data_IF_689479085129
#
_entry.id   IF_689479085129
#
_cell.length_a   1.000
_cell.length_b   1.000
_cell.length_c   1.000
_cell.angle_alpha   90.00
_cell.angle_beta   90.00
_cell.angle_gamma   90.00
#
_symmetry.space_group_name_H-M   'P 1'
#
loop_
_entity.id
_entity.type
_entity.pdbx_description
1 polymer ?
#
# COMPACT_ATOMS: atom_id res chain seq x y z
N UNK A 1 -6.83 -29.44 -9.29
CA UNK A 1 -6.88 -28.92 -8.61
C UNK A 1 -7.54 -27.37 -8.88
N UNK A 2 -7.83 -26.57 -7.89
CA UNK A 2 -9.11 -25.22 -8.11
C UNK A 2 -8.16 -24.39 -8.64
N UNK A 3 -8.29 -24.12 -9.65
CA UNK A 3 -7.52 -23.07 -10.40
C UNK A 3 -7.43 -21.56 -9.69
N UNK A 4 -8.52 -21.22 -9.04
CA UNK A 4 -8.08 -19.96 -7.81
C UNK A 4 -7.20 -20.27 -6.53
N UNK A 5 -6.67 -21.54 -6.63
CA UNK A 5 -5.18 -21.89 -5.36
C UNK A 5 -4.01 -21.97 -6.19
N UNK A 6 -4.18 -21.88 -7.82
CA UNK A 6 -2.67 -21.55 -8.28
C UNK A 6 -2.28 -20.31 -8.69
N UNK A 7 -0.99 -20.01 -8.30
CA UNK A 7 -0.14 -18.99 -8.57
C UNK A 7 -0.18 -18.51 -9.75
N UNK A 8 -0.13 -19.58 -10.50
CA UNK A 8 0.16 -19.30 -12.17
C UNK A 8 -1.09 -19.18 -12.64
N UNK A 9 -2.29 -19.16 -12.15
CA UNK A 9 -3.73 -18.61 -12.95
C UNK A 9 -3.96 -17.62 -12.59
N UNK A 10 -3.10 -16.40 -12.21
CA UNK A 10 -3.14 -15.15 -11.95
C UNK A 10 -2.27 -14.50 -12.51
N UNK A 11 -1.39 -14.93 -13.96
CA UNK A 11 -0.61 -14.29 -14.62
C UNK A 11 -1.21 -14.28 -15.55
N UNK A 12 -0.63 -12.86 -16.03
CA UNK A 12 -0.89 -12.19 -17.32
C UNK A 12 0.44 -11.61 -17.98
N UNK A 13 0.00 -10.86 -19.50
CA UNK A 13 1.41 -9.89 -19.80
C UNK A 13 1.05 -8.86 -19.95
N UNK A 14 2.43 -7.91 -19.40
CA UNK A 14 2.08 -6.49 -19.36
C UNK A 14 2.93 -5.94 -19.39
N UNK A 15 2.96 -5.38 -20.74
CA UNK A 15 4.08 -4.08 -21.23
C UNK A 15 4.62 -3.14 -20.65
N UNK A 16 5.66 -3.08 -20.54
CA UNK A 16 6.44 -2.16 -19.62
C UNK A 16 5.74 -0.62 -19.87
N UNK A 17 5.64 -0.33 -21.44
CA UNK A 17 5.23 0.97 -21.56
C UNK A 17 3.84 1.39 -20.94
N UNK A 18 2.94 0.43 -20.31
CA UNK A 18 2.20 1.01 -19.31
C UNK A 18 1.96 0.76 -18.18
N UNK A 19 3.42 1.35 -17.52
CA UNK A 19 3.68 0.95 -16.66
C UNK A 19 3.89 2.22 -15.91
N UNK A 20 3.34 3.07 -15.28
CA UNK A 20 3.06 4.86 -15.03
C UNK A 20 4.36 4.82 -14.22
N UNK A 21 5.17 5.85 -14.70
CA UNK A 21 6.07 6.23 -13.51
C UNK A 21 5.84 7.70 -13.01
N UNK A 22 4.66 8.51 -13.26
CA UNK A 22 4.47 9.82 -13.16
C UNK A 22 2.76 9.54 -13.14
N UNK A 23 1.98 10.70 -11.90
CA UNK A 23 0.56 10.16 -11.93
C UNK A 23 -0.05 11.18 -13.00
N UNK A 24 -0.80 10.90 -13.17
CA UNK A 24 -1.47 12.01 -14.42
C UNK A 24 -2.17 13.70 -13.55
N UNK A 25 -1.99 14.90 -14.59
CA UNK A 25 -1.72 15.30 -14.38
C UNK A 25 -3.00 16.37 -15.23
N UNK A 26 -4.01 16.70 -14.46
CA UNK A 26 -4.23 17.15 -13.18
C UNK A 26 -4.60 15.21 -12.82
N UNK A 27 -4.68 14.96 -11.29
CA UNK A 27 -4.55 13.91 -10.97
C UNK A 27 -5.70 13.08 -11.43
N UNK A 28 -7.01 13.68 -11.50
CA UNK A 28 -8.40 13.60 -11.37
C UNK A 28 -8.66 13.13 -12.59
N UNK A 29 -7.53 13.49 -13.69
CA UNK A 29 -7.35 12.95 -15.54
C UNK A 29 -7.66 11.61 -15.78
N UNK A 30 -6.76 10.67 -14.45
CA UNK A 30 -6.97 9.22 -14.79
C UNK A 30 -7.86 8.30 -15.38
N UNK A 31 -7.51 7.54 -15.94
CA UNK A 31 -8.80 6.96 -16.51
C UNK A 31 -9.60 6.26 -15.31
N UNK A 32 -10.64 5.98 -15.43
CA UNK A 32 -11.59 5.04 -14.47
C UNK A 32 -12.20 3.84 -15.66
N UNK A 33 -11.81 2.52 -15.14
CA UNK A 33 -12.46 1.19 -15.55
C UNK A 33 -13.77 1.23 -14.32
N UNK A 34 -15.04 0.77 -14.54
CA UNK A 34 -16.12 0.99 -13.98
C UNK A 34 -16.42 -0.22 -14.19
N UNK A 35 -16.50 -1.16 -13.33
CA UNK A 35 -17.43 -2.64 -13.75
C UNK A 35 -18.60 -2.80 -12.50
N UNK A 36 -20.01 -2.99 -12.96
CA UNK A 36 -21.00 -2.85 -12.29
C UNK A 36 -21.31 -4.47 -12.39
N UNK A 37 -21.07 -5.42 -10.74
CA UNK A 37 -21.12 -7.03 -10.78
C UNK A 37 -22.97 -7.37 -11.10
N UNK A 38 -23.51 -6.39 -10.91
CA UNK A 38 -24.85 -6.85 -11.26
C UNK A 38 -25.42 -7.19 -12.19
N UNK A 39 -25.13 -5.89 -13.02
CA UNK A 39 -25.29 -5.76 -14.74
C UNK A 39 -24.66 -6.85 -15.31
N UNK A 40 -23.42 -6.91 -15.13
CA UNK A 40 -21.96 -6.89 -15.48
C UNK A 40 -21.68 -6.03 -16.81
N UNK A 41 -21.77 -4.85 -16.81
CA UNK A 41 -22.04 -3.50 -17.45
C UNK A 41 -20.07 -2.88 -17.12
N UNK A 42 -19.58 -2.79 -18.19
CA UNK A 42 -18.50 -2.32 -17.99
C UNK A 42 -18.39 -0.68 -18.62
N UNK A 43 -17.98 0.07 -17.80
CA UNK A 43 -17.58 1.94 -18.54
C UNK A 43 -16.29 2.30 -18.37
N UNK A 44 -15.98 3.00 -19.30
CA UNK A 44 -15.08 3.47 -19.36
C UNK A 44 -15.22 5.10 -19.34
N UNK A 45 -14.28 5.62 -18.25
CA UNK A 45 -14.47 7.32 -17.93
C UNK A 45 -12.98 7.57 -17.52
N UNK A 46 -13.13 9.01 -16.83
CA UNK A 46 -11.90 9.12 -16.22
C UNK A 46 -12.39 9.54 -14.46
N UNK A 47 -11.37 9.53 -14.25
CA UNK A 47 -11.47 9.81 -12.22
C UNK A 47 -12.22 10.73 -11.55
N UNK A 48 -12.60 11.93 -12.18
CA UNK A 48 -13.10 13.07 -12.03
C UNK A 48 -14.40 12.92 -12.24
N UNK A 49 -15.37 11.70 -12.56
CA UNK A 49 -16.87 11.33 -12.75
C UNK A 49 -16.87 10.36 -11.78
N UNK A 50 -15.43 9.93 -11.24
CA UNK A 50 -16.27 9.09 -10.18
C UNK A 50 -17.74 9.22 -9.80
N UNK A 51 -18.18 10.03 -8.71
CA UNK A 51 -19.21 10.56 -8.18
C UNK A 51 -20.48 10.19 -8.88
N UNK A 52 -20.43 10.11 -10.01
CA UNK A 52 -21.65 9.83 -10.94
C UNK A 52 -21.75 8.14 -11.20
N UNK A 53 -21.02 7.31 -10.78
CA UNK A 53 -21.31 6.31 -10.53
C UNK A 53 -21.15 5.47 -9.42
N UNK A 54 -21.23 6.11 -8.49
CA UNK A 54 -21.61 5.43 -6.86
C UNK A 54 -22.75 5.51 -6.31
N UNK A 55 -22.54 4.09 -5.92
CA UNK A 55 -24.23 4.23 -4.51
C UNK A 55 -24.07 4.72 -3.49
N UNK A 56 -25.46 5.18 -3.28
CA UNK A 56 -25.36 5.57 -1.68
C UNK A 56 -24.48 4.66 -0.97
N UNK A 57 -23.50 4.61 -0.33
CA UNK A 57 -22.38 4.54 0.46
C UNK A 57 -21.42 4.58 1.55
N UNK A 58 -21.25 4.61 2.11
CA UNK A 58 -19.79 5.28 3.68
C UNK A 58 -18.69 4.98 2.16
N UNK A 59 -17.69 5.95 2.40
CA UNK A 59 -16.04 6.28 1.65
C UNK A 59 -15.22 5.39 2.64
N UNK A 60 -14.87 4.50 2.78
CA UNK A 60 -13.66 4.27 3.69
C UNK A 60 -11.98 4.39 2.81
N UNK A 61 -11.20 5.77 3.74
CA UNK A 61 -9.76 5.94 3.26
C UNK A 61 -8.63 5.42 4.36
N UNK A 62 -7.40 4.98 3.85
CA UNK A 62 -6.24 4.50 4.38
C UNK A 62 -5.35 6.24 4.89
N UNK A 63 -5.77 6.99 5.74
CA UNK A 63 -5.09 8.22 6.25
C UNK A 63 -3.81 7.93 6.60
N UNK A 64 -3.34 7.04 6.29
CA UNK A 64 -1.62 6.23 6.60
C UNK A 64 -0.17 7.92 5.87
N UNK A 65 0.54 8.00 6.35
CA UNK A 65 1.38 9.14 5.77
C UNK A 65 2.91 7.85 5.18
N UNK A 66 3.20 8.11 4.38
CA UNK A 66 4.41 7.64 3.96
C UNK A 66 6.02 8.13 5.04
N UNK A 67 6.32 7.67 5.27
CA UNK A 67 8.26 8.54 5.57
C UNK A 67 8.88 8.31 4.51
N UNK A 68 9.99 9.32 5.13
CA UNK A 68 11.14 9.08 4.16
C UNK A 68 11.68 8.13 4.13
N UNK A 69 11.59 7.01 3.96
CA UNK A 69 12.53 5.85 4.49
C UNK A 69 13.61 5.07 3.53
N UNK A 70 13.93 5.49 2.97
CA UNK A 70 15.24 5.67 1.91
C UNK A 70 16.43 6.48 2.53
N UNK A 71 17.50 5.85 2.99
CA UNK A 71 18.70 6.17 3.55
C UNK A 71 19.85 6.35 2.98
N UNK A 72 20.79 7.08 2.28
CA UNK A 72 21.69 6.66 1.91
C UNK A 72 23.41 7.18 2.64
N UNK A 73 24.02 6.20 2.87
CA UNK A 73 25.31 6.62 3.83
C UNK A 73 26.44 5.44 3.60
N UNK A 74 27.47 5.68 4.67
CA UNK A 74 28.43 4.72 4.53
C UNK A 74 29.33 4.23 5.60
N UNK A 75 29.52 2.66 5.03
CA UNK A 75 30.40 1.91 6.64
C UNK A 75 32.01 2.87 7.08
N UNK A 76 31.92 2.31 8.36
CA UNK A 76 33.68 2.67 8.49
C UNK A 76 34.95 2.55 7.77
N UNK A 77 34.47 1.36 6.65
CA UNK A 77 35.55 1.55 5.52
C UNK A 77 35.53 2.42 4.49
N UNK A 78 34.35 3.45 4.83
CA UNK A 78 34.02 4.39 2.99
C UNK A 78 33.06 3.81 1.94
N UNK A 79 32.68 2.44 2.12
CA UNK A 79 31.89 1.42 1.68
C UNK A 79 30.56 2.16 1.58
N UNK A 80 29.79 2.41 0.44
CA UNK A 80 28.40 3.35 0.42
C UNK A 80 27.59 1.64 0.60
N UNK A 81 26.21 2.30 1.40
CA UNK A 81 25.38 1.63 1.65
C UNK A 81 23.73 2.72 1.39
N UNK A 82 22.52 1.94 1.03
CA UNK A 82 21.62 2.05 1.51
C UNK A 82 20.72 1.09 2.03
N UNK A 83 19.96 2.07 3.27
CA UNK A 83 19.09 1.38 4.16
C UNK A 83 17.72 1.86 4.05
N UNK A 84 16.69 0.93 3.84
CA UNK A 84 15.39 1.03 3.85
C UNK A 84 14.86 0.52 4.95
N UNK A 85 14.51 1.32 5.49
CA UNK A 85 13.75 1.15 6.76
C UNK A 85 12.45 1.12 6.45
N UNK A 86 11.68 -0.59 7.32
CA UNK A 86 10.17 -0.70 7.12
C UNK A 86 9.65 -0.89 8.36
N UNK A 87 9.40 -1.04 9.65
CA UNK A 87 8.87 -1.13 10.51
C UNK A 87 9.54 -0.90 11.76
N UNK A 88 9.29 -0.01 12.75
CA UNK A 88 9.64 0.40 14.33
C UNK A 88 9.31 -1.37 14.99
N UNK A 89 9.91 -1.75 15.70
CA UNK A 89 9.30 -3.03 16.71
C UNK A 89 8.30 -2.55 17.94
N UNK A 90 7.43 -2.59 18.02
CA UNK A 90 6.68 -2.10 19.22
C UNK A 90 7.05 -2.72 20.07
N UNK A 91 7.33 -1.71 21.44
CA UNK A 91 7.67 -2.65 22.60
C UNK A 91 9.25 -2.27 23.28
N UNK A 92 9.81 -1.34 23.25
CA UNK A 92 10.90 -1.51 23.86
C UNK A 92 11.46 0.05 24.39
N UNK A 93 11.91 -0.12 25.76
CA UNK A 93 12.69 1.38 25.87
C UNK A 93 13.80 1.80 25.13
N UNK A 94 14.59 0.54 24.07
CA UNK A 94 15.49 0.53 23.02
C UNK A 94 15.00 0.47 21.80
N UNK A 95 14.26 1.06 20.87
CA UNK A 95 13.70 0.81 20.02
C UNK A 95 14.38 0.26 18.98
N UNK A 96 14.20 -0.98 18.57
CA UNK A 96 14.76 -1.65 17.18
C UNK A 96 13.81 -0.89 16.03
N UNK A 97 14.43 -1.24 15.06
CA UNK A 97 13.47 -1.00 13.71
C UNK A 97 14.43 -2.35 12.78
N UNK A 98 13.13 -2.78 11.65
CA UNK A 98 13.69 -3.30 10.66
C UNK A 98 14.13 -3.21 9.54
N UNK A 99 14.66 -3.12 9.22
CA UNK A 99 15.03 -2.66 7.76
C UNK A 99 16.00 -3.74 6.50
N UNK A 100 15.93 -3.23 5.12
CA UNK A 100 17.27 -3.72 4.20
C UNK A 100 17.73 -3.02 4.06
N UNK A 101 19.04 -3.46 3.99
CA UNK A 101 20.11 -3.10 3.59
C UNK A 101 20.91 -3.38 2.71
N UNK A 102 21.04 -2.57 1.31
CA UNK A 102 21.99 -3.15 0.34
C UNK A 102 23.69 -3.04 0.19
N UNK A 103 23.92 -3.86 0.37
CA UNK A 103 25.65 -4.03 0.46
C UNK A 103 25.84 -4.71 1.69
N UNK A 104 27.31 -5.56 1.71
CA UNK A 104 27.23 -6.95 2.37
C UNK A 104 27.65 -5.88 4.08
N UNK A 105 26.77 -6.64 5.25
CA UNK A 105 26.60 -6.14 6.24
C UNK A 105 27.23 -7.01 7.34
N UNK A 106 27.87 -6.85 8.58
CA UNK A 106 27.99 -8.32 9.26
C UNK A 106 27.07 -7.51 10.64
N UNK A 107 26.75 -8.38 11.70
CA UNK A 107 26.16 -8.08 12.48
C UNK A 107 27.26 -6.87 13.59
N UNK A 108 26.91 -6.31 14.40
CA UNK A 108 27.37 -5.31 14.96
C UNK A 108 28.29 -4.15 14.32
N UNK A 109 28.30 -4.16 13.34
CA UNK A 109 28.32 -3.25 11.95
C UNK A 109 27.61 -1.44 12.40
N UNK A 110 28.17 -0.93 12.82
CA UNK A 110 27.85 0.95 12.30
C UNK A 110 27.64 1.39 11.32
N UNK A 111 27.00 1.66 10.50
CA UNK A 111 26.44 2.61 9.69
C UNK A 111 26.65 4.62 9.66
N UNK A 112 26.98 5.10 8.96
CA UNK A 112 27.02 6.51 9.24
C UNK A 112 26.29 7.05 8.00
N UNK A 113 25.40 8.00 8.57
CA UNK A 113 24.12 9.06 7.70
C UNK A 113 24.91 10.40 8.15
N UNK A 114 23.97 10.85 7.34
CA UNK A 114 24.13 12.67 7.53
C UNK A 114 23.41 13.09 8.43
N UNK A 115 23.56 14.03 9.21
CA UNK A 115 22.84 14.60 10.28
C UNK A 115 23.57 13.87 11.76
N UNK A 116 25.21 13.30 11.77
CA UNK A 116 25.16 12.35 12.86
C UNK A 116 24.62 11.55 12.94
N UNK A 117 23.24 10.85 12.12
CA UNK A 117 23.04 9.96 12.65
C UNK A 117 23.40 8.51 12.25
N UNK A 118 23.81 7.62 13.26
CA UNK A 118 24.37 6.47 12.97
C UNK A 118 23.26 5.76 13.42
N UNK A 119 23.62 4.21 12.61
CA UNK A 119 22.86 2.76 13.17
C UNK A 119 23.60 1.59 12.83
N UNK A 120 23.72 0.95 14.47
CA UNK A 120 24.03 -0.30 14.32
C UNK A 120 23.05 -1.69 14.15
N UNK A 121 23.87 -2.21 13.51
CA UNK A 121 23.19 -4.08 12.86
C UNK A 121 22.75 -4.88 14.13
N UNK A 122 21.86 -5.10 14.28
CA UNK A 122 21.58 -5.57 15.69
C UNK A 122 21.80 -7.44 15.35
N UNK A 123 20.88 -7.21 14.05
CA UNK A 123 21.03 -8.71 14.07
C UNK A 123 20.45 -8.75 12.50
N UNK A 124 21.06 -9.82 11.53
CA UNK A 124 20.88 -10.22 10.76
C UNK A 124 19.59 -11.41 10.81
N UNK A 125 18.57 -11.51 9.96
CA UNK A 125 18.03 -12.31 9.80
C UNK A 125 17.72 -13.32 8.39
N UNK A 126 17.18 -13.72 8.39
CA UNK A 126 17.48 -15.11 7.01
C UNK A 126 16.36 -14.89 5.78
N UNK A 127 15.37 -13.80 6.15
CA UNK A 127 15.21 -13.15 5.20
C UNK A 127 15.53 -12.02 4.14
N UNK A 128 16.81 -12.09 4.60
CA UNK A 128 17.48 -10.76 4.38
C UNK A 128 17.48 -9.31 4.77
N UNK A 129 16.30 -9.16 6.04
CA UNK A 129 16.16 -8.00 6.60
C UNK A 129 16.99 -8.07 8.07
N UNK A 130 17.23 -7.02 8.03
CA UNK A 130 17.99 -6.44 9.57
C UNK A 130 17.33 -5.70 10.50
N UNK A 131 17.64 -6.14 11.89
CA UNK A 131 17.37 -5.36 13.44
C UNK A 131 18.85 -4.52 12.87
N UNK A 132 18.03 -3.04 13.14
CA UNK A 132 18.46 -2.27 13.78
C UNK A 132 18.35 -1.01 14.95
N UNK A 133 19.17 -0.52 15.38
CA UNK A 133 19.16 0.29 16.70
C UNK A 133 19.80 1.80 16.17
N UNK A 134 19.10 3.07 15.84
CA UNK A 134 19.66 4.40 15.30
C UNK A 134 19.89 4.84 16.85
N UNK A 135 20.93 5.93 16.43
CA UNK A 135 21.51 6.85 17.57
C UNK A 135 21.73 7.96 16.89
N UNK A 136 21.53 9.27 17.68
CA UNK A 136 22.39 10.73 17.45
C UNK A 136 23.26 11.18 18.43
N UNK A 137 24.35 11.36 18.58
CA UNK A 137 24.72 12.22 20.11
C UNK A 137 24.97 11.24 20.91
N UNK A 138 25.35 9.63 20.59
CA UNK A 138 25.09 8.35 21.72
C UNK A 138 24.58 8.47 22.17
N UNK A 139 23.02 8.99 21.77
CA UNK A 139 22.03 8.59 22.61
C UNK A 139 21.17 7.84 21.02
N UNK A 140 20.24 6.94 22.20
CA UNK A 140 19.45 5.70 20.96
C UNK A 140 17.53 6.75 20.64
N UNK A 141 17.64 6.65 19.36
CA UNK A 141 16.45 7.43 19.06
C UNK A 141 15.11 6.51 19.15
N UNK A 142 14.08 7.31 19.34
CA UNK A 142 13.15 6.92 19.95
C UNK A 142 12.29 6.34 18.34
N UNK A 143 11.07 6.15 17.78
CA UNK A 143 10.79 6.37 17.04
C UNK A 143 10.30 7.87 16.06
N UNK A 144 9.76 8.58 16.66
CA UNK A 144 9.53 9.95 16.49
C UNK A 144 10.29 10.84 16.30
N UNK A 145 11.80 10.85 17.05
CA UNK A 145 13.11 11.63 17.07
C UNK A 145 13.48 11.05 15.86
N UNK A 146 13.82 9.75 14.90
CA UNK A 146 13.92 9.42 14.21
C UNK A 146 13.38 9.94 12.82
N UNK A 147 12.01 9.50 12.70
CA UNK A 147 11.05 10.18 11.72
C UNK A 147 11.49 11.71 11.37
N UNK A 148 11.64 12.73 12.25
CA UNK A 148 12.16 13.70 12.60
C UNK A 148 13.22 14.16 11.44
N UNK A 149 13.85 13.11 11.68
CA UNK A 149 15.61 12.83 10.58
C UNK A 149 15.20 12.63 9.49
N UNK A 150 14.97 11.63 9.46
CA UNK A 150 14.37 11.51 7.95
C UNK A 150 13.88 11.99 7.14
N UNK A 151 13.16 13.16 7.90
CA UNK A 151 12.39 13.87 7.06
C UNK A 151 13.47 15.00 6.40
N UNK A 152 14.24 15.31 6.61
CA UNK A 152 15.70 15.77 6.69
C UNK A 152 16.59 14.92 5.61
N UNK A 153 16.64 13.90 5.84
CA UNK A 153 17.90 13.37 4.91
C UNK A 153 17.50 11.98 4.17
N UNK A 154 16.73 11.59 4.28
CA UNK A 154 15.49 10.43 3.79
C UNK A 154 14.90 11.07 2.45
N UNK A 155 14.90 9.99 1.68
CA UNK A 155 14.44 9.71 0.03
C UNK A 155 12.84 9.01 0.04
N UNK A 156 12.03 9.64 -0.51
CA UNK A 156 10.42 8.57 -0.84
C UNK A 156 10.84 7.34 -1.41
N UNK A 157 10.58 6.27 -0.59
CA UNK A 157 10.43 4.93 -0.53
C UNK A 157 9.59 4.86 -2.23
N UNK A 158 9.94 5.05 -3.32
CA UNK A 158 9.22 4.99 -4.55
C UNK A 158 9.66 3.63 -5.16
N UNK A 159 8.29 2.65 -5.30
CA UNK A 159 8.11 0.85 -5.61
C UNK A 159 9.38 0.47 -6.47
N UNK A 160 9.70 -0.18 -6.68
CA UNK A 160 10.87 -1.05 -7.24
C UNK A 160 10.18 -1.50 -8.74
N UNK A 161 9.58 -0.72 -9.57
CA UNK A 161 9.05 -1.21 -11.01
C UNK A 161 9.36 0.98 -11.36
N UNK A 162 8.98 1.43 -10.42
CA UNK A 162 9.10 2.88 -11.17
C UNK A 162 10.70 3.27 -10.86
N UNK A 163 11.00 3.08 -12.34
CA UNK A 163 12.45 2.79 -12.03
C UNK A 163 13.21 4.02 -12.78
N UNK A 164 13.25 5.25 -11.48
CA UNK A 164 13.97 6.38 -11.53
C UNK A 164 13.92 6.83 -9.60
N UNK A 165 15.09 7.75 -9.78
CA UNK A 165 15.20 8.17 -8.15
C UNK A 165 13.63 8.88 -7.97
N UNK A 166 14.05 9.56 -6.62
CA UNK A 166 12.87 10.26 -5.85
C UNK A 166 12.92 11.35 -6.51
N UNK A 167 11.69 12.33 -6.44
CA UNK A 167 12.02 13.80 -6.99
C UNK A 167 11.20 14.43 -5.89
N UNK A 168 11.51 16.12 -6.30
CA UNK A 168 10.89 17.01 -4.92
C UNK A 168 9.16 16.61 -5.41
N UNK A 169 8.83 16.85 -6.77
CA UNK A 169 7.51 16.48 -6.80
C UNK A 169 7.20 14.92 -5.79
N UNK A 170 7.55 14.30 -5.93
CA UNK A 170 6.81 12.69 -5.32
C UNK A 170 6.87 13.47 -3.71
N UNK A 171 7.36 14.36 -3.12
CA UNK A 171 6.98 14.35 -1.83
C UNK A 171 5.51 14.77 -1.47
N UNK A 172 4.45 15.00 -2.86
CA UNK A 172 3.22 15.61 -2.88
C UNK A 172 2.64 14.11 -3.68
N UNK A 173 2.98 13.77 -4.61
CA UNK A 173 3.08 13.15 -5.77
C UNK A 173 2.74 11.33 -4.99
N UNK A 174 3.29 11.08 -4.33
CA UNK A 174 3.40 10.32 -3.36
C UNK A 174 2.68 9.96 -2.12
N UNK A 175 2.12 10.99 -1.64
CA UNK A 175 0.92 10.92 -0.58
C UNK A 175 -0.66 11.87 -1.02
N UNK A 176 -1.11 10.81 0.04
CA UNK A 176 -2.88 11.00 -0.52
C UNK A 176 -2.63 12.50 0.17
N UNK A 177 -3.76 13.11 -0.21
CA UNK A 177 -4.77 14.37 0.67
C UNK A 177 -5.24 13.97 2.06
N UNK A 178 -4.94 12.59 2.29
CA UNK A 178 -6.12 12.18 3.64
C UNK A 178 -4.36 11.95 4.36
N UNK A 179 -3.46 12.10 4.42
CA UNK A 179 -1.92 11.81 5.09
C UNK A 179 -1.87 12.16 6.51
N UNK A 180 -2.31 11.52 7.16
CA UNK A 180 -2.23 12.13 8.76
C UNK A 180 -0.97 11.13 9.43
N UNK A 181 -1.05 10.05 9.89
CA UNK A 181 -0.34 9.24 10.44
C UNK A 181 0.73 8.76 10.06
N UNK A 182 1.89 9.37 10.49
CA UNK A 182 3.09 8.54 9.83
C UNK A 182 3.85 7.22 10.39
N UNK A 183 4.40 6.64 9.53
CA UNK A 183 4.33 4.98 9.61
C UNK A 183 4.35 4.04 8.04
N UNK A 184 3.69 4.59 6.72
CA UNK A 184 3.90 4.02 5.68
C UNK A 184 5.36 4.02 5.26
N UNK A 185 5.37 3.07 4.20
CA UNK A 185 6.87 2.88 3.62
C UNK A 185 6.65 2.85 2.35
N UNK A 186 5.07 2.79 2.00
CA UNK A 186 4.33 3.08 0.52
C UNK A 186 3.20 3.52 0.73
N UNK A 187 2.69 4.38 -0.09
CA UNK A 187 1.59 5.11 -0.37
C UNK A 187 0.21 4.37 -0.82
N UNK A 188 -1.39 4.09 0.06
CA UNK A 188 -2.19 3.82 -0.46
C UNK A 188 -2.50 4.68 -1.55
N UNK A 189 -2.30 4.17 -2.78
CA UNK A 189 -2.16 4.11 -4.23
C UNK A 189 -3.58 4.60 -4.74
N UNK A 190 -4.29 4.13 -4.41
CA UNK A 190 -6.01 4.02 -4.86
C UNK A 190 -6.53 5.62 -4.45
N UNK A 191 -6.00 6.14 -3.37
CA UNK A 191 -6.40 7.63 -2.81
C UNK A 191 -5.42 8.65 -3.52
N UNK A 192 -4.31 8.30 -4.26
CA UNK A 192 -3.22 9.53 -4.78
C UNK A 192 -4.13 10.30 -6.00
N UNK A 193 -5.48 9.52 -6.97
CA UNK A 193 -6.34 10.53 -7.58
C UNK A 193 -6.94 11.32 -6.96
N UNK A 194 -7.22 11.37 -5.64
CA UNK A 194 -8.55 12.43 -4.69
C UNK A 194 -7.46 14.12 -5.08
N UNK A 195 -8.27 15.03 -5.57
CA UNK A 195 -8.06 16.41 -4.64
C UNK A 195 -9.21 16.78 -4.02
N UNK A 196 -8.90 17.85 -3.20
CA UNK A 196 -9.46 18.43 -2.18
C UNK A 196 -10.73 18.99 -2.50
N UNK A 197 -10.49 19.45 -4.08
CA UNK A 197 -12.07 19.57 -4.58
C UNK A 197 -12.93 18.29 -4.87
N UNK A 198 -12.60 17.30 -5.04
CA UNK A 198 -13.33 15.96 -5.35
C UNK A 198 -13.63 15.48 -4.19
N UNK A 199 -12.66 15.67 -2.89
CA UNK A 199 -13.59 15.22 -1.69
C UNK A 199 -14.16 16.00 -1.14
N UNK A 200 -14.48 17.24 -1.17
CA UNK A 200 -15.81 18.30 -0.97
C UNK A 200 -16.70 17.84 -1.20
N UNK A 201 -16.60 17.62 -2.77
CA UNK A 201 -17.61 17.07 -3.62
C UNK A 201 -18.84 15.75 -3.34
N UNK A 202 -17.46 14.81 -2.76
CA UNK A 202 -18.19 13.36 -1.88
C UNK A 202 -18.91 13.46 -0.62
N UNK A 203 -18.19 14.53 0.19
CA UNK A 203 -18.78 14.98 1.23
C UNK A 203 -20.37 15.64 1.25
N UNK A 204 -20.22 16.12 0.01
CA UNK A 204 -21.57 16.57 -0.05
C UNK A 204 -22.96 15.32 -0.15
N UNK A 205 -22.89 14.17 -0.70
CA UNK A 205 -23.47 13.51 -0.80
C UNK A 205 -22.87 11.98 0.12
N UNK A 206 -21.95 11.70 0.73
CA UNK A 206 -21.60 10.21 1.08
C UNK A 206 -20.89 10.86 2.77
N UNK A 207 -20.76 9.87 3.27
CA UNK A 207 -20.39 9.90 4.70
C UNK A 207 -18.45 9.10 4.57
N UNK A 208 -17.53 9.86 5.26
CA UNK A 208 -16.38 9.74 4.75
C UNK A 208 -15.30 9.15 5.84
N UNK A 209 -15.23 8.07 6.20
CA UNK A 209 -14.47 7.55 7.07
C UNK A 209 -12.89 7.51 6.88
N UNK A 210 -11.90 7.68 7.88
CA UNK A 210 -10.57 7.08 7.73
C UNK A 210 -10.21 5.63 8.64
N UNK A 211 -9.32 5.19 8.36
CA UNK A 211 -8.67 4.24 9.02
C UNK A 211 -7.15 4.07 8.86
N UNK A 212 -6.47 3.58 10.02
CA UNK A 212 -4.75 3.53 9.74
C UNK A 212 -4.50 2.60 8.99
N UNK A 213 -3.87 2.18 7.60
CA UNK A 213 -2.83 0.74 8.04
C UNK A 213 -1.89 1.36 7.61
N UNK A 214 -0.64 0.89 8.07
CA UNK A 214 1.18 1.56 7.64
C UNK A 214 1.29 0.32 6.62
N UNK A 215 1.47 1.00 5.40
CA UNK A 215 1.38 -0.23 4.42
C UNK A 215 3.13 -0.30 4.20
N UNK A 216 3.40 -1.73 4.43
CA UNK A 216 4.90 -2.39 4.86
C UNK A 216 5.43 -2.44 3.49
N UNK A 217 6.63 -2.96 2.79
CA UNK A 217 7.29 -3.34 2.14
C UNK A 217 6.83 -4.43 1.05
N UNK A 218 6.40 -5.03 2.32
CA UNK A 218 5.78 -6.54 2.12
C UNK A 218 4.89 -6.42 0.49
N UNK A 219 4.03 -5.63 0.50
CA UNK A 219 3.33 -5.29 -0.27
C UNK A 219 3.91 -5.27 -1.63
N UNK A 220 5.41 -5.24 -2.28
CA UNK A 220 5.80 -5.25 -3.36
C UNK A 220 6.47 -6.74 -3.33
N UNK A 221 6.46 -7.73 -2.10
CA UNK A 221 6.72 -9.03 -2.51
C UNK A 221 6.41 -10.49 -3.35
N UNK A 222 7.09 -11.03 -4.13
CA UNK A 222 6.41 -11.71 -5.45
C UNK A 222 5.95 -12.85 -4.26
N UNK A 223 4.44 -13.15 -4.45
CA UNK A 223 3.97 -14.78 -4.22
C UNK A 223 5.18 -16.04 -4.77
N UNK A 224 5.98 -16.82 -4.02
CA UNK A 224 6.96 -17.50 -4.27
C UNK A 224 6.63 -19.22 -4.05
N UNK A 225 5.11 -19.42 -3.90
CA UNK A 225 4.13 -21.10 -3.54
C UNK A 225 3.28 -20.94 -4.52
N UNK A 226 3.82 -21.75 -5.14
CA UNK A 226 2.43 -22.31 -6.48
C UNK A 226 0.75 -22.39 -5.81
N UNK A 227 0.67 -23.47 -4.68
CA UNK A 227 -0.32 -22.98 -3.91
C UNK A 227 -0.29 -21.87 -2.82
N UNK A 228 -1.47 -20.84 -3.38
CA UNK A 228 -1.80 -19.48 -2.41
C UNK A 228 -1.60 -19.72 -1.61
N UNK A 229 -2.56 -21.04 -0.73
CA UNK A 229 -2.83 -21.26 0.61
C UNK A 229 -1.73 -20.88 1.28
N UNK A 230 -0.23 -21.67 1.06
CA UNK A 230 0.80 -21.32 1.46
C UNK A 230 1.39 -20.17 1.82
N UNK A 231 0.57 -19.21 1.15
CA UNK A 231 1.26 -18.07 1.14
C UNK A 231 1.29 -17.35 2.87
N UNK A 232 2.83 -16.78 3.05
CA UNK A 232 2.37 -15.99 4.44
C UNK A 232 2.37 -14.73 4.42
N UNK A 233 0.93 -14.24 4.76
CA UNK A 233 0.86 -12.82 4.45
C UNK A 233 1.78 -11.97 5.22
N UNK A 234 2.58 -10.66 4.68
CA UNK A 234 3.15 -9.72 5.61
C UNK A 234 2.37 -9.07 6.77
N UNK A 235 2.47 -9.26 8.04
CA UNK A 235 1.66 -8.31 9.17
C UNK A 235 2.06 -6.84 9.14
N UNK A 236 0.73 -6.02 8.86
CA UNK A 236 0.87 -4.44 8.76
C UNK A 236 -0.17 -4.15 10.04
N UNK A 237 0.79 -3.12 10.63
CA UNK A 237 0.23 -2.49 11.98
C UNK A 237 -1.36 -1.75 11.13
N UNK A 238 -2.27 -1.64 11.79
CA UNK A 238 -3.53 -0.74 11.66
C UNK A 238 -3.92 -0.15 12.78
N UNK A 239 -5.08 0.85 12.72
CA UNK A 239 -6.07 1.31 13.98
C UNK A 239 -7.26 1.58 13.06
N UNK A 240 -8.08 1.37 13.63
CA UNK A 240 -9.68 1.48 13.55
C UNK A 240 -10.37 2.56 14.35
N UNK A 241 -10.74 4.09 13.71
CA UNK A 241 -11.41 4.95 15.11
C UNK A 241 -12.90 4.02 15.31
N UNK A 242 -13.27 4.15 16.44
CA UNK A 242 -14.71 4.01 17.24
C UNK A 242 -15.43 3.98 15.94
N UNK A 243 -15.89 5.76 15.60
CA UNK A 243 -16.48 5.71 14.84
C UNK A 243 -17.16 4.84 13.15
N UNK A 244 -15.33 4.46 12.96
CA UNK A 244 -15.63 3.81 11.61
C UNK A 244 -16.00 2.33 11.91
N UNK A 245 -15.67 1.98 13.30
CA UNK A 245 -16.14 0.41 13.68
C UNK A 245 -17.67 0.52 13.42
N UNK A 246 -18.38 1.48 13.67
CA UNK A 246 -19.79 1.46 14.24
C UNK A 246 -20.47 0.98 12.57
N UNK A 247 -19.37 2.30 11.77
CA UNK A 247 -20.39 2.04 10.27
C UNK A 247 -19.99 0.62 9.57
N UNK A 248 -19.08 -0.14 9.90
CA UNK A 248 -18.54 -1.16 9.85
C UNK A 248 -19.54 -2.53 10.19
N UNK A 249 -19.93 -1.87 11.32
CA UNK A 249 -20.63 -3.35 11.88
C UNK A 249 -22.38 -2.83 11.47
N UNK A 250 -22.65 -2.05 11.04
CA UNK A 250 -23.58 -1.68 10.55
C UNK A 250 -24.59 -2.05 9.35
N UNK A 251 -25.44 -1.74 8.45
CA UNK A 251 -26.07 -2.70 7.21
C UNK A 251 -25.31 -1.52 6.19
N UNK A 252 -25.21 -0.51 6.54
CA UNK A 252 -24.65 0.15 5.27
C UNK A 252 -23.85 -0.21 4.33
N UNK A 253 -24.19 0.21 3.26
CA UNK A 253 -22.95 0.27 2.18
C UNK A 253 -21.93 0.63 1.96
N UNK A 254 -20.83 0.08 1.92
CA UNK A 254 -18.82 0.25 1.80
C UNK A 254 -18.43 0.40 1.01
N UNK A 255 -18.07 1.15 0.45
CA UNK A 255 -16.75 1.53 -0.81
C UNK A 255 -15.34 1.65 0.28
N UNK A 256 -14.68 0.49 -0.01
CA UNK A 256 -13.20 0.58 -0.06
C UNK A 256 -12.30 1.07 -0.71
N UNK A 257 -11.81 2.33 -0.64
CA UNK A 257 -10.71 2.86 -1.55
C UNK A 257 -9.22 2.43 -1.05
N UNK A 258 -8.41 1.33 -2.12
CA UNK A 258 -7.52 1.06 -1.93
C UNK A 258 -7.68 -0.72 -1.35
N UNK A 259 -6.86 -1.83 -1.35
CA UNK A 259 -7.04 -2.64 -1.00
C UNK A 259 -6.04 -2.73 0.41
N UNK A 260 -6.14 -2.04 0.77
CA UNK A 260 -5.22 -1.65 2.25
C UNK A 260 -6.49 -1.44 3.35
N UNK A 261 -7.22 -0.75 2.74
CA UNK A 261 -8.49 -0.43 3.31
C UNK A 261 -9.49 -1.17 3.57
N UNK A 262 -9.49 -2.41 2.20
CA UNK A 262 -10.39 -3.47 2.12
C UNK A 262 -9.88 -4.87 3.59
N UNK A 263 -8.35 -4.56 3.31
CA UNK A 263 -7.83 -5.56 3.97
C UNK A 263 -8.41 -5.48 5.78
N UNK A 264 -8.29 -3.87 6.06
CA UNK A 264 -8.56 -3.55 7.14
C UNK A 264 -9.95 -3.66 7.74
N UNK A 265 -10.67 -3.39 6.66
CA UNK A 265 -12.06 -3.10 7.35
C UNK A 265 -12.78 -5.04 7.46
N UNK A 266 -12.48 -6.05 6.45
CA UNK A 266 -12.48 -7.50 6.32
C UNK A 266 -11.85 -8.02 7.81
N UNK A 267 -10.57 -7.91 8.07
CA UNK A 267 -9.63 -8.15 9.21
C UNK A 267 -10.72 -8.00 10.16
N UNK A 268 -11.14 -6.59 10.82
CA UNK A 268 -11.81 -6.11 11.59
C UNK A 268 -13.28 -6.59 11.69
N UNK A 269 -14.09 -7.22 11.14
CA UNK A 269 -14.99 -7.74 10.73
C UNK A 269 -15.03 -8.87 11.21
N UNK A 270 -13.75 -9.52 10.96
CA UNK A 270 -13.42 -11.21 11.31
C UNK A 270 -13.38 -11.54 13.18
N UNK A 271 -12.42 -10.38 13.38
CA UNK A 271 -11.59 -10.79 14.29
C UNK A 271 -12.10 -9.82 15.61
N UNK A 272 -13.08 -8.35 15.13
CA UNK A 272 -13.45 -7.19 16.38
C UNK A 272 -12.20 -6.33 16.55
N UNK A 273 -10.96 -6.67 16.35
CA UNK A 273 -9.76 -6.18 16.62
C UNK A 273 -9.72 -4.58 16.23
N UNK A 274 -9.95 -4.02 16.67
CA UNK A 274 -9.92 -2.23 16.73
C UNK A 274 -8.38 -1.75 16.08
N UNK A 275 -7.11 -2.24 16.52
CA UNK A 275 -5.58 -2.29 16.45
C UNK A 275 -5.34 -3.58 16.72
N UNK A 276 -3.98 -3.39 15.73
CA UNK A 276 -3.11 -4.47 15.83
C UNK A 276 -2.09 -5.02 14.95
N UNK A 277 -2.13 -5.63 14.25
CA UNK A 277 -1.59 -6.03 12.93
C UNK A 277 -2.14 -6.97 12.07
N UNK A 278 -2.62 -6.48 10.74
CA UNK A 278 -3.11 -7.64 9.93
C UNK A 278 -2.37 -8.30 8.84
N UNK A 279 -2.72 -9.17 8.43
CA UNK A 279 -1.91 -10.53 7.87
C UNK A 279 -3.18 -11.03 6.76
N UNK A 280 -4.18 -10.67 6.99
CA UNK A 280 -5.42 -10.80 6.21
C UNK A 280 -5.01 -11.62 4.79
N UNK A 281 -5.52 -12.20 4.00
CA UNK A 281 -5.03 -12.61 2.63
C UNK A 281 -6.24 -12.83 2.18
N UNK A 282 -6.75 -12.12 1.01
CA UNK A 282 -8.46 -12.13 0.85
C UNK A 282 -7.82 -12.77 -0.99
N UNK A 283 -8.62 -13.55 -1.12
CA UNK A 283 -8.76 -14.40 -2.68
C UNK A 283 -9.78 -15.03 -2.74
N UNK A 284 -10.13 -15.50 -3.82
CA UNK A 284 -11.66 -16.13 -4.40
C UNK A 284 -12.02 -17.03 -3.46
N UNK A 285 -11.21 -18.11 -2.71
CA UNK A 285 -11.65 -18.95 -1.76
C UNK A 285 -12.03 -18.80 -0.46
N UNK A 286 -11.20 -16.94 -0.41
CA UNK A 286 -11.58 -16.15 1.01
C UNK A 286 -11.99 -15.07 0.44
N UNK A 287 -13.30 -15.05 0.10
CA UNK A 287 -13.87 -13.42 -0.52
C UNK A 287 -14.12 -12.61 0.75
N UNK A 288 -14.23 -11.21 0.32
CA UNK A 288 -14.87 -9.99 1.30
C UNK A 288 -16.13 -10.51 1.68
N UNK A 289 -16.88 -10.19 3.30
CA UNK A 289 -17.85 -10.81 3.88
C UNK A 289 -18.41 -9.53 4.29
N UNK A 290 -18.04 -8.30 4.04
CA UNK A 290 -18.83 -6.95 4.27
C UNK A 290 -18.57 -5.82 3.58
N UNK A 291 -17.54 -5.53 3.11
CA UNK A 291 -16.95 -4.28 1.88
C UNK A 291 -18.14 -4.91 1.06
N UNK A 292 -19.04 -4.00 0.23
CA UNK A 292 -19.46 -3.84 -1.01
C UNK A 292 -19.16 -3.60 -2.44
N UNK A 293 -18.09 -2.33 -2.46
CA UNK A 293 -17.66 -1.70 -3.65
C UNK A 293 -16.05 -1.31 -3.05
N UNK A 294 -15.09 -1.63 -4.58
CA UNK A 294 -13.89 -1.63 -4.33
C UNK A 294 -13.54 -0.66 -5.86
N UNK A 295 -12.66 0.33 -4.72
CA UNK A 295 -11.69 1.07 -5.67
C UNK A 295 -10.18 1.24 -5.50
N UNK A 296 -9.40 0.61 -6.42
CA UNK A 296 -8.43 0.20 -6.44
C UNK A 296 -7.47 0.49 -8.02
N UNK A 297 -6.31 0.52 -7.79
CA UNK A 297 -5.26 0.62 -8.99
C UNK A 297 -5.82 -0.76 -9.63
N UNK A 298 -4.73 -0.40 -10.75
CA UNK A 298 -4.11 -2.22 -11.63
C UNK A 298 -3.18 -2.78 -10.96
N UNK A 299 -3.41 -4.21 -10.42
CA UNK A 299 -2.17 -4.26 -9.84
C UNK A 299 -1.18 -5.78 -10.98
N UNK A 300 0.63 -5.83 -10.20
CA UNK A 300 1.09 -6.98 -10.76
C UNK A 300 0.42 -8.54 -11.05
N UNK A 301 1.07 -8.79 -12.25
CA UNK A 301 0.68 -10.42 -12.18
C UNK A 301 1.20 -11.20 -11.50
N UNK A 302 0.14 -12.30 -10.49
CA UNK A 302 1.06 -12.83 -9.93
C UNK A 302 1.15 -12.68 -8.18
N UNK A 303 0.26 -11.41 -8.17
CA UNK A 303 0.34 -10.52 -6.84
C UNK A 303 -0.71 -10.79 -5.93
N UNK A 304 -0.40 -10.66 -4.54
CA UNK A 304 -1.99 -10.70 -3.36
C UNK A 304 -2.95 -9.88 -3.88
N UNK A 305 -2.52 -8.94 -4.67
CA UNK A 305 -3.37 -7.39 -4.77
C UNK A 305 -4.61 -8.18 -6.04
N UNK A 306 -4.31 -8.55 -6.92
CA UNK A 306 -5.11 -9.38 -8.28
C UNK A 306 -5.67 -10.42 -7.75
N UNK A 307 -5.27 -10.80 -6.73
CA UNK A 307 -5.93 -12.11 -5.96
C UNK A 307 -7.01 -11.14 -5.24
N UNK A 308 -7.02 -10.52 -4.23
CA UNK A 308 -7.99 -9.59 -3.93
C UNK A 308 -8.93 -9.39 -4.52
N UNK A 309 -8.77 -8.59 -5.64
CA UNK A 309 -9.70 -8.21 -6.68
C UNK A 309 -10.53 -9.34 -7.23
N UNK A 310 -9.81 -10.24 -7.44
CA UNK A 310 -10.39 -11.51 -7.95
C UNK A 310 -11.62 -12.17 -6.66
N UNK A 311 -11.28 -11.68 -5.71
CA UNK A 311 -11.94 -12.07 -4.80
C UNK A 311 -13.41 -11.34 -4.56
N UNK A 312 -13.61 -10.20 -5.04
CA UNK A 312 -14.69 -9.62 -5.24
C UNK A 312 -16.04 -10.02 -6.63
N UNK A 313 -14.91 -10.58 -7.45
CA UNK A 313 -15.44 -10.85 -8.94
C UNK A 313 -15.23 -12.11 -10.07
N UNK A 314 -14.44 -12.53 -8.99
CA UNK A 314 -14.10 -13.90 -9.52
C UNK A 314 -12.74 -13.80 -10.13
N UNK A 315 -12.04 -15.00 -10.51
CA UNK A 315 -10.49 -14.98 -10.93
C UNK A 315 -10.58 -14.93 -12.87
N UNK A 316 -11.63 -15.09 -13.26
CA UNK A 316 -11.80 -14.99 -14.94
C UNK A 316 -11.92 -13.71 -15.28
N UNK A 317 -13.48 -13.26 -14.41
CA UNK A 317 -13.62 -11.87 -14.68
C UNK A 317 -12.71 -10.99 -14.55
N UNK A 318 -11.54 -11.45 -13.51
CA UNK A 318 -10.40 -10.11 -13.12
C UNK A 318 -9.89 -9.98 -14.31
N UNK A 319 -10.06 -11.58 -14.73
CA UNK A 319 -8.40 -11.34 -15.53
C UNK A 319 -9.13 -10.66 -17.02
N UNK A 320 -10.29 -11.08 -17.33
CA UNK A 320 -10.83 -10.61 -18.56
C UNK A 320 -11.08 -9.00 -18.11
N UNK A 321 -11.15 -8.32 -17.40
CA UNK A 321 -11.07 -6.73 -17.33
C UNK A 321 -9.18 -6.49 -17.26
N UNK A 322 -8.15 -6.73 -17.06
CA UNK A 322 -7.02 -6.94 -17.08
C UNK A 322 -6.71 -6.76 -18.64
N UNK A 323 -6.85 -7.85 -19.42
CA UNK A 323 -6.61 -7.65 -20.30
C UNK A 323 -7.45 -6.97 -21.55
N UNK A 324 -9.15 -6.25 -20.82
CA UNK A 324 -9.47 -5.17 -22.06
C UNK A 324 -8.52 -4.09 -21.44
N UNK A 325 -8.35 -3.57 -20.11
CA UNK A 325 -7.42 -2.71 -19.66
C UNK A 325 -6.25 -2.48 -20.36
N UNK A 326 -5.50 -3.44 -20.55
CA UNK A 326 -4.28 -3.61 -21.49
C UNK A 326 -4.56 -3.25 -22.88
N UNK A 327 -5.70 -3.68 -23.21
CA UNK A 327 -5.84 -3.67 -24.72
C UNK A 327 -6.27 -2.02 -24.84
N UNK A 328 -7.18 -1.57 -23.83
CA UNK A 328 -7.62 -0.26 -24.15
C UNK A 328 -6.27 0.98 -23.30
N UNK A 329 -5.21 0.26 -23.20
CA UNK A 329 -4.18 1.20 -23.07
C UNK A 329 -4.24 1.99 -21.47
N UNK A 330 -4.74 1.57 -20.73
CA UNK A 330 -4.97 1.74 -19.21
C UNK A 330 -3.60 1.88 -18.79
N UNK A 331 -3.12 2.69 -17.94
CA UNK A 331 -1.80 2.73 -17.28
C UNK A 331 -2.06 1.89 -15.82
N UNK A 332 -0.63 1.58 -15.51
CA UNK A 332 -0.80 0.22 -14.18
C UNK A 332 -0.02 0.62 -13.19
N UNK A 333 0.27 0.38 -11.95
CA UNK A 333 0.23 0.40 -10.59
C UNK A 333 0.22 1.35 -10.48
N UNK A 334 1.06 2.62 -9.41
CA UNK A 334 0.75 3.17 -7.90
C UNK A 334 0.35 4.43 -8.69
N UNK A 335 0.98 5.08 -9.77
CA UNK A 335 0.68 6.15 -10.14
C UNK A 335 -0.27 5.82 -11.60
N UNK A 336 -0.48 4.75 -11.90
CA UNK A 336 -1.71 4.25 -13.01
C UNK A 336 -3.11 4.83 -12.78
N UNK A 337 -3.59 4.17 -13.75
CA UNK A 337 -5.17 4.39 -13.85
C UNK A 337 -6.47 3.60 -12.58
N UNK A 338 -6.99 3.68 -12.42
CA UNK A 338 -8.20 2.92 -11.42
C UNK A 338 -8.93 2.06 -11.77
N UNK A 339 -10.05 0.84 -11.10
CA UNK A 339 -10.99 0.30 -11.21
C UNK A 339 -12.04 0.55 -10.41
N UNK A 340 -12.80 0.88 -10.79
CA UNK A 340 -14.06 1.13 -9.60
C UNK A 340 -15.25 -0.32 -9.65
N UNK A 341 -15.12 -1.51 -9.01
CA UNK A 341 -16.14 -2.27 -8.59
C UNK A 341 -17.14 -2.16 -7.65
N UNK A 342 -18.46 -2.31 -7.96
CA UNK A 342 -19.76 -2.03 -7.71
C UNK A 342 -20.60 -3.38 -7.72
#
# INVERSE_FOLDING_TARGET
MNKDLLLSSYDYTLANELIANYPANPKEDARLLVFDRKNKEIFHTTFKNLKDFLPDCAIFFNDTKVIKARIYGNKASGGKIELFLHQPFLNSHNPLFLAQIKGRIKKDEILYFKEDLKARVVELLNDGLRKVQFFQNDKTLDTSNLYNLLDKIGHIPLPPYIKREDEKSDLKDYQSIFAKNLGAVAAPTASLHFSETMLENLRKKHEIYHLTLHVGAGTFKSVECENIQEHKMHSEFFNIPQQACEIIDSKQAILGVGTTVTRTIEYYTRTKTKNGFCDLFLHPQNPPIRQNHLLTNFHLPKSTLIMLVSAFIGREQCLKLYELAIKEKYRFYSYGDAMLIL
#
